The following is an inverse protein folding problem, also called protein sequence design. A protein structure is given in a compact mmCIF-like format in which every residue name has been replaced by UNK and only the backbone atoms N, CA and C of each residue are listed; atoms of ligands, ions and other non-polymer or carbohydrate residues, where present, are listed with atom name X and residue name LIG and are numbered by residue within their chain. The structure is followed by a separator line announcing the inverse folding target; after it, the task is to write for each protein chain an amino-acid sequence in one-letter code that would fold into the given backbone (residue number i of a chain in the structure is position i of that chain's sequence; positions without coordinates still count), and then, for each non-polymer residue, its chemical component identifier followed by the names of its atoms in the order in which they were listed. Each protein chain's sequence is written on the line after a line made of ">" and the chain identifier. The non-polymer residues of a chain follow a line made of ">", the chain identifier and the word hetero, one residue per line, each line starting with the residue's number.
data_IF_569857850033
#
_entry.id   IF_569857850033
#
_cell.length_a   1.000
_cell.length_b   1.000
_cell.length_c   1.000
_cell.angle_alpha   90.00
_cell.angle_beta   90.00
_cell.angle_gamma   90.00
#
_symmetry.space_group_name_H-M   'P 1'
#
loop_
_entity.id
_entity.type
_entity.pdbx_description
1 polymer ?
#
# COMPACT_ATOMS: atom_id res chain seq x y z
N UNK A 1 20.13 30.92 9.40
CA UNK A 1 20.89 31.26 8.29
C UNK A 1 21.32 32.21 9.10
N UNK A 2 22.84 32.02 9.05
CA UNK A 2 23.52 33.34 9.49
C UNK A 2 24.25 33.65 8.32
N UNK A 3 24.68 35.04 8.70
CA UNK A 3 25.78 35.60 7.41
C UNK A 3 26.54 35.29 6.22
N UNK A 4 27.05 34.43 7.14
CA UNK A 4 28.31 33.21 6.22
C UNK A 4 27.77 32.22 5.33
N UNK A 5 25.90 32.01 5.61
CA UNK A 5 25.35 30.79 5.09
C UNK A 5 25.09 29.88 5.86
N UNK A 6 26.10 29.42 6.66
CA UNK A 6 25.93 28.64 7.87
C UNK A 6 24.32 28.57 8.74
N UNK A 7 24.09 27.32 9.62
CA UNK A 7 23.15 27.23 9.89
C UNK A 7 23.31 26.45 11.29
N UNK A 8 22.63 26.61 12.30
CA UNK A 8 22.86 25.36 13.55
C UNK A 8 21.29 25.08 13.78
N UNK A 9 21.10 23.58 14.01
CA UNK A 9 19.99 23.25 13.85
C UNK A 9 20.33 22.85 15.62
N UNK A 10 18.99 22.91 16.43
CA UNK A 10 19.23 22.83 17.68
C UNK A 10 18.19 22.32 18.02
N UNK A 11 17.75 21.10 18.95
CA UNK A 11 16.52 19.99 19.52
C UNK A 11 16.84 18.85 20.05
N UNK A 12 15.73 18.33 20.40
CA UNK A 12 15.70 17.25 20.94
C UNK A 12 15.44 15.82 19.35
N UNK A 13 16.54 15.28 18.67
CA UNK A 13 16.43 14.70 18.01
C UNK A 13 16.07 13.08 18.74
N UNK A 14 15.22 12.09 17.59
CA UNK A 14 15.26 10.99 17.70
C UNK A 14 16.23 10.14 17.21
N UNK A 15 17.17 9.28 17.62
CA UNK A 15 18.33 8.56 16.99
C UNK A 15 17.73 7.77 15.35
N UNK A 16 18.63 8.05 14.46
CA UNK A 16 18.15 7.93 13.00
C UNK A 16 18.62 8.56 12.03
N UNK A 17 17.84 8.58 10.75
CA UNK A 17 18.44 8.99 9.50
C UNK A 17 17.62 10.29 9.64
N UNK A 18 18.32 11.35 9.43
CA UNK A 18 17.82 12.41 8.83
C UNK A 18 18.09 12.54 7.45
N UNK A 19 17.03 13.34 6.76
CA UNK A 19 17.18 13.44 5.16
C UNK A 19 16.57 14.44 5.34
N UNK A 20 17.53 15.58 4.38
CA UNK A 20 17.72 17.31 4.33
C UNK A 20 16.94 16.97 2.84
N UNK A 21 15.53 17.76 2.48
CA UNK A 21 15.31 17.94 1.47
C UNK A 21 14.62 19.74 0.83
N UNK A 22 14.78 19.36 -0.41
CA UNK A 22 13.81 20.94 -1.15
C UNK A 22 12.46 20.35 -1.15
N UNK A 23 12.03 21.56 -1.81
CA UNK A 23 10.68 21.54 -1.97
C UNK A 23 10.24 20.38 -3.27
N UNK A 24 12.02 19.64 -3.91
CA UNK A 24 11.40 19.13 -5.50
C UNK A 24 12.30 17.73 -5.40
N UNK A 25 13.22 18.08 -4.23
CA UNK A 25 14.34 16.57 -4.04
C UNK A 25 15.17 16.63 -2.87
N UNK A 26 15.56 15.47 -2.41
CA UNK A 26 16.30 15.12 -1.24
C UNK A 26 17.57 15.39 -1.54
N UNK A 27 18.47 16.42 -0.92
CA UNK A 27 19.84 17.12 -1.14
C UNK A 27 20.91 15.83 -0.42
N UNK A 28 20.65 15.35 0.69
CA UNK A 28 21.50 14.63 1.81
C UNK A 28 20.97 14.24 2.90
N UNK A 29 21.09 12.98 3.26
CA UNK A 29 21.18 12.71 4.57
C UNK A 29 22.59 12.30 5.15
N UNK A 30 22.18 12.02 6.78
CA UNK A 30 23.19 11.70 7.62
C UNK A 30 22.67 10.84 8.64
N UNK A 31 23.22 10.03 9.24
CA UNK A 31 22.94 9.83 10.87
C UNK A 31 23.16 10.43 12.05
N UNK A 32 21.97 10.69 12.49
CA UNK A 32 21.80 10.90 13.90
C UNK A 32 21.89 9.97 15.14
N UNK A 33 22.68 9.89 16.11
CA UNK A 33 22.45 9.23 16.79
C UNK A 33 23.56 9.42 17.79
N UNK A 34 24.37 8.45 18.81
CA UNK A 34 25.39 9.34 19.83
C UNK A 34 26.36 10.55 19.48
N UNK A 35 26.62 10.24 18.08
CA UNK A 35 27.74 11.63 17.90
C UNK A 35 26.73 12.58 17.33
N UNK A 36 26.52 14.04 17.84
CA UNK A 36 25.96 15.03 18.30
C UNK A 36 26.31 16.39 17.27
N UNK A 37 27.77 16.08 17.55
CA UNK A 37 28.60 17.57 17.50
C UNK A 37 29.01 17.02 16.08
N UNK A 38 28.66 17.63 15.01
CA UNK A 38 29.59 17.27 13.56
C UNK A 38 29.15 18.76 12.81
N UNK A 39 29.64 18.78 11.43
CA UNK A 39 29.45 19.90 10.34
C UNK A 39 29.33 19.16 9.25
N UNK A 40 28.20 19.71 8.67
CA UNK A 40 28.09 18.82 7.51
C UNK A 40 28.14 20.22 6.30
N UNK A 41 28.73 20.02 5.07
CA UNK A 41 29.21 20.86 4.40
C UNK A 41 28.68 20.62 2.74
N UNK A 42 27.87 21.64 2.61
CA UNK A 42 26.89 21.38 0.96
C UNK A 42 27.74 22.01 -0.47
N UNK A 43 28.45 21.15 -1.07
CA UNK A 43 28.54 22.21 -2.64
C UNK A 43 27.98 22.14 -3.17
N UNK A 44 28.11 23.51 -4.43
CA UNK A 44 26.98 23.81 -5.18
C UNK A 44 26.62 22.75 -6.18
N UNK A 45 27.44 21.41 -6.89
CA UNK A 45 27.52 20.58 -7.37
C UNK A 45 26.36 19.20 -6.90
N UNK A 46 25.63 19.58 -5.24
CA UNK A 46 25.09 18.93 -5.08
C UNK A 46 25.99 17.65 -4.17
N UNK A 47 27.35 17.77 -4.07
CA UNK A 47 28.25 16.80 -3.30
C UNK A 47 27.97 17.24 -1.81
N UNK A 48 27.88 16.60 -0.85
CA UNK A 48 28.04 17.19 0.52
C UNK A 48 28.95 16.32 1.29
N UNK A 49 29.85 16.43 1.94
CA UNK A 49 30.51 16.01 3.62
C UNK A 49 30.13 16.15 4.77
N UNK A 50 30.48 15.03 5.44
CA UNK A 50 30.31 15.29 6.89
C UNK A 50 31.47 14.97 7.92
N UNK A 51 31.66 16.14 8.81
CA UNK A 51 33.27 16.22 9.05
C UNK A 51 33.16 15.80 10.79
N UNK A 52 33.79 14.98 11.69
CA UNK A 52 33.56 14.87 13.27
C UNK A 52 32.38 13.43 13.39
N UNK A 53 32.27 12.75 12.51
CA UNK A 53 31.39 11.47 13.08
C UNK A 53 32.03 10.60 12.48
N UNK A 54 32.48 9.60 13.07
CA UNK A 54 33.17 8.56 12.59
C UNK A 54 31.50 7.65 12.38
N UNK A 55 30.47 7.78 12.57
CA UNK A 55 29.59 7.07 12.10
C UNK A 55 28.51 7.41 10.77
N UNK A 56 28.73 8.90 10.66
CA UNK A 56 28.70 9.83 9.15
C UNK A 56 29.72 8.73 8.21
N UNK A 57 30.93 8.85 8.41
CA UNK A 57 31.65 8.45 7.54
C UNK A 57 31.61 6.68 7.09
N UNK A 58 30.93 6.27 8.33
CA UNK A 58 30.82 4.63 7.81
C UNK A 58 29.09 4.86 6.94
N UNK A 59 28.55 5.36 7.07
CA UNK A 59 27.24 5.58 6.51
C UNK A 59 27.36 6.47 5.45
N UNK A 60 28.31 6.76 4.92
CA UNK A 60 28.81 7.73 3.45
C UNK A 60 29.43 6.62 2.70
N UNK A 61 30.28 5.50 3.31
CA UNK A 61 31.12 4.82 2.82
C UNK A 61 29.92 3.22 2.61
N UNK A 62 28.93 3.03 3.08
CA UNK A 62 27.91 2.01 2.80
C UNK A 62 27.02 2.70 1.61
N UNK A 63 26.57 3.94 1.87
CA UNK A 63 26.27 4.01 0.81
C UNK A 63 26.93 4.35 -1.08
N UNK A 64 28.26 4.80 -0.85
CA UNK A 64 28.88 4.78 -1.92
C UNK A 64 29.14 2.88 -2.60
N UNK A 65 29.62 1.80 -1.48
CA UNK A 65 29.02 0.53 -1.74
C UNK A 65 28.12 0.17 -2.03
N UNK A 66 27.15 0.32 -1.56
CA UNK A 66 25.63 -0.03 -2.05
C UNK A 66 25.19 0.57 -3.62
N UNK A 67 25.42 1.99 -3.42
CA UNK A 67 25.57 2.81 -5.39
C UNK A 67 26.14 1.85 -6.50
N UNK A 68 27.51 1.68 -6.19
CA UNK A 68 28.54 0.73 -6.79
C UNK A 68 27.93 -0.91 -7.28
N UNK A 69 27.27 -1.08 -6.34
CA UNK A 69 26.34 -2.47 -6.27
C UNK A 69 25.46 -2.78 -7.11
N UNK A 70 24.54 -1.41 -6.92
CA UNK A 70 23.28 -1.07 -7.56
C UNK A 70 23.62 -0.67 -9.24
N UNK A 71 24.60 -0.14 -9.45
CA UNK A 71 25.01 0.38 -10.35
C UNK A 71 25.04 -0.90 -11.67
N UNK A 72 25.94 -1.61 -11.03
CA UNK A 72 26.60 -3.28 -11.44
C UNK A 72 25.56 -4.09 -12.06
N UNK A 73 24.39 -4.02 -10.89
CA UNK A 73 22.72 -4.67 -11.24
C UNK A 73 22.54 -3.81 -12.42
N UNK A 74 22.42 -2.80 -12.62
CA UNK A 74 21.31 -1.77 -13.55
C UNK A 74 22.18 -2.20 -14.87
N UNK A 75 23.25 -2.09 -14.76
CA UNK A 75 24.06 -1.98 -16.16
C UNK A 75 24.26 -3.72 -16.16
N UNK A 76 24.04 -4.64 -15.77
CA UNK A 76 23.44 -6.20 -16.23
C UNK A 76 22.45 -5.99 -16.53
N UNK A 77 21.34 -5.54 -16.35
CA UNK A 77 19.97 -5.41 -16.66
C UNK A 77 19.71 -5.00 -17.93
N UNK A 78 20.24 -4.08 -18.50
CA UNK A 78 20.63 -3.43 -19.59
C UNK A 78 20.82 -4.26 -20.59
N UNK A 79 22.57 -4.43 -20.54
CA UNK A 79 23.11 -5.62 -21.20
C UNK A 79 21.95 -6.92 -21.22
N UNK A 80 21.42 -7.46 -21.01
CA UNK A 80 20.58 -8.52 -20.74
C UNK A 80 19.58 -8.48 -21.71
N UNK A 81 19.08 -6.98 -21.52
CA UNK A 81 17.60 -6.51 -22.32
C UNK A 81 18.44 -6.50 -23.80
N UNK A 82 19.37 -6.01 -24.30
CA UNK A 82 20.04 -5.96 -25.38
C UNK A 82 20.69 -7.55 -26.09
N UNK A 83 21.08 -8.01 -25.27
CA UNK A 83 22.15 -9.45 -25.25
C UNK A 83 21.88 -10.71 -24.69
N UNK A 84 20.48 -10.99 -24.52
CA UNK A 84 20.13 -12.49 -23.84
C UNK A 84 20.96 -13.47 -23.68
N UNK A 85 22.24 -13.74 -24.39
CA UNK A 85 23.21 -14.53 -24.43
C UNK A 85 23.99 -14.82 -23.10
N UNK A 86 24.04 -13.31 -22.99
CA UNK A 86 25.06 -12.68 -22.19
C UNK A 86 24.64 -12.84 -20.26
N UNK A 87 23.81 -13.66 -20.52
CA UNK A 87 22.86 -14.08 -18.96
C UNK A 87 23.91 -14.79 -18.06
N UNK A 88 24.65 -15.94 -18.83
CA UNK A 88 25.71 -16.98 -17.99
C UNK A 88 27.21 -15.84 -17.66
N UNK A 89 27.34 -14.79 -18.31
CA UNK A 89 28.72 -13.82 -17.77
C UNK A 89 28.14 -12.94 -17.08
N UNK A 90 26.82 -12.26 -17.67
CA UNK A 90 26.87 -11.21 -16.66
C UNK A 90 26.01 -11.58 -15.32
N UNK A 91 25.32 -13.18 -14.92
CA UNK A 91 25.31 -13.04 -13.67
C UNK A 91 26.39 -13.68 -12.97
N UNK A 92 27.49 -14.15 -13.55
CA UNK A 92 29.07 -14.17 -12.81
C UNK A 92 29.53 -12.62 -12.12
N UNK A 93 29.07 -11.43 -13.02
CA UNK A 93 29.39 -10.28 -12.54
C UNK A 93 28.76 -9.80 -11.34
N UNK A 94 27.69 -10.00 -11.24
CA UNK A 94 26.58 -9.62 -10.42
C UNK A 94 26.62 -10.44 -9.33
N UNK A 95 26.99 -11.82 -9.73
CA UNK A 95 27.51 -12.62 -8.03
C UNK A 95 29.06 -12.23 -7.69
N UNK A 96 29.80 -11.90 -8.11
CA UNK A 96 30.79 -11.35 -7.57
C UNK A 96 30.59 -9.83 -7.05
N UNK A 97 29.97 -8.85 -7.65
CA UNK A 97 29.37 -7.51 -6.83
C UNK A 97 28.56 -7.53 -5.72
N UNK A 98 28.16 -8.87 -5.73
CA UNK A 98 27.09 -9.23 -4.78
C UNK A 98 27.80 -9.62 -3.58
N UNK A 99 28.89 -10.55 -3.92
CA UNK A 99 30.03 -11.30 -2.55
C UNK A 99 30.49 -10.19 -2.25
N UNK A 100 31.25 -9.32 -2.81
CA UNK A 100 31.87 -8.35 -2.70
C UNK A 100 30.65 -7.27 -1.55
N UNK A 101 29.99 -6.96 -1.85
CA UNK A 101 29.12 -6.28 -0.87
C UNK A 101 28.23 -6.47 0.22
N UNK A 102 28.43 -7.86 0.30
CA UNK A 102 27.63 -8.72 1.30
C UNK A 102 28.71 -9.26 2.33
N UNK A 103 29.92 -9.66 2.15
CA UNK A 103 31.20 -9.40 2.68
C UNK A 103 31.67 -7.98 3.78
N UNK A 104 31.36 -7.08 2.54
CA UNK A 104 31.68 -5.46 3.38
C UNK A 104 30.11 -5.36 4.34
N UNK A 105 29.36 -5.62 4.19
CA UNK A 105 28.12 -5.35 5.02
C UNK A 105 28.02 -6.02 6.21
N UNK A 106 28.35 -7.66 6.13
CA UNK A 106 28.31 -8.10 7.17
C UNK A 106 29.36 -8.27 8.21
N UNK A 107 30.91 -7.13 8.01
CA UNK A 107 31.80 -7.22 8.34
C UNK A 107 31.62 -5.74 9.90
N UNK A 108 30.07 -5.17 8.97
CA UNK A 108 29.84 -4.20 10.20
C UNK A 108 29.64 -4.29 11.55
N UNK A 109 29.00 -5.35 11.28
CA UNK A 109 28.49 -6.05 12.80
C UNK A 109 29.79 -6.56 13.56
N UNK A 110 30.90 -7.30 13.55
CA UNK A 110 31.96 -8.07 13.66
C UNK A 110 32.82 -6.45 14.29
N UNK A 111 32.95 -5.70 13.31
CA UNK A 111 33.53 -4.43 13.49
C UNK A 111 32.94 -3.14 14.19
N UNK A 112 31.79 -3.02 14.34
CA UNK A 112 31.23 -1.87 14.75
C UNK A 112 29.70 -2.35 15.60
N UNK A 113 29.43 -3.24 16.35
CA UNK A 113 28.34 -3.62 17.24
C UNK A 113 27.42 -2.49 17.01
N UNK A 114 27.92 -1.44 17.89
CA UNK A 114 26.97 -0.38 18.69
C UNK A 114 26.76 0.61 17.75
N UNK A 115 27.28 0.33 16.21
CA UNK A 115 27.21 1.42 15.21
C UNK A 115 26.14 1.42 14.88
N UNK A 116 25.40 2.51 14.36
CA UNK A 116 23.78 3.04 13.97
C UNK A 116 24.05 1.96 12.63
N UNK A 117 25.04 2.35 11.77
CA UNK A 117 25.20 1.07 10.59
C UNK A 117 25.01 -0.43 10.82
N UNK A 118 25.53 -0.93 11.69
CA UNK A 118 25.62 -2.34 11.86
C UNK A 118 23.99 -2.69 12.39
N UNK A 119 23.12 -1.86 13.24
CA UNK A 119 21.84 -1.98 13.45
C UNK A 119 21.05 -1.63 11.70
N UNK A 120 21.36 -1.25 11.20
CA UNK A 120 20.50 -0.71 10.33
C UNK A 120 21.03 -2.28 8.79
N UNK A 121 22.18 -2.81 8.32
CA UNK A 121 22.28 -3.33 8.16
C UNK A 121 21.85 -4.69 8.54
N UNK A 122 21.28 -4.78 9.60
CA UNK A 122 20.88 -6.49 9.84
C UNK A 122 19.29 -5.93 9.86
N UNK A 123 19.13 -4.59 10.41
CA UNK A 123 17.61 -4.27 9.73
C UNK A 123 17.19 -4.94 8.03
N UNK A 124 18.28 -4.65 7.36
CA UNK A 124 17.68 -4.74 5.69
C UNK A 124 18.27 -6.07 5.30
N UNK A 125 18.80 -6.91 6.36
CA UNK A 125 18.84 -8.25 5.65
C UNK A 125 17.93 -9.45 5.70
N UNK A 126 18.06 -10.15 4.41
CA UNK A 126 16.70 -11.37 4.15
C UNK A 126 17.04 -12.37 4.60
N UNK A 127 16.25 -13.53 4.99
CA UNK A 127 16.43 -14.47 5.40
C UNK A 127 17.69 -15.63 4.78
N UNK A 128 18.57 -16.37 5.01
CA UNK A 128 19.50 -17.13 4.11
C UNK A 128 18.52 -18.23 3.61
N UNK A 129 18.59 -18.62 2.61
CA UNK A 129 17.94 -19.51 2.22
C UNK A 129 18.26 -20.47 1.99
N UNK A 130 17.53 -22.35 2.73
CA UNK A 130 18.11 -23.47 2.49
C UNK A 130 18.58 -23.70 0.66
N UNK A 131 19.92 -24.55 0.46
CA UNK A 131 20.46 -24.37 -0.99
C UNK A 131 19.04 -25.43 -1.52
N UNK A 132 18.76 -26.55 -0.71
CA UNK A 132 17.47 -27.43 -1.35
C UNK A 132 16.39 -26.53 -2.26
N UNK A 133 16.52 -25.58 -1.78
CA UNK A 133 15.18 -24.95 -2.81
C UNK A 133 15.72 -24.17 -4.03
N UNK A 134 17.10 -24.38 -4.24
CA UNK A 134 17.69 -23.32 -5.09
C UNK A 134 18.05 -24.30 -6.03
N UNK A 135 18.08 -23.76 -7.55
CA UNK A 135 18.65 -24.37 -8.81
C UNK A 135 20.21 -23.66 -8.18
N UNK A 136 20.93 -24.57 -9.29
CA UNK A 136 22.22 -23.98 -9.12
C UNK A 136 22.97 -22.77 -9.90
N UNK A 137 21.99 -22.00 -10.33
CA UNK A 137 21.92 -20.81 -11.17
C UNK A 137 21.67 -19.51 -9.52
N UNK A 138 21.25 -20.43 -8.74
CA UNK A 138 20.34 -19.53 -7.70
C UNK A 138 19.02 -19.17 -7.89
N UNK A 139 18.16 -19.50 -8.61
CA UNK A 139 16.81 -19.25 -8.79
C UNK A 139 16.45 -19.88 -8.03
N UNK A 140 15.05 -19.62 -7.83
CA UNK A 140 13.82 -20.95 -7.15
C UNK A 140 13.36 -22.15 -7.54
N UNK A 141 13.76 -23.39 -7.37
CA UNK A 141 13.07 -24.26 -7.82
C UNK A 141 11.76 -24.65 -8.08
N UNK A 142 11.09 -25.00 -9.10
CA UNK A 142 9.82 -24.60 -9.43
C UNK A 142 8.84 -25.49 -8.57
N UNK A 143 9.44 -26.61 -8.23
CA UNK A 143 8.62 -27.76 -7.46
C UNK A 143 9.07 -27.32 -6.04
N UNK A 144 9.59 -26.43 -5.60
CA UNK A 144 9.75 -26.06 -4.30
C UNK A 144 9.13 -24.62 -4.14
N UNK A 145 8.41 -23.98 -5.08
CA UNK A 145 8.79 -22.77 -4.61
C UNK A 145 7.56 -22.13 -4.00
N UNK A 146 6.46 -22.82 -3.50
CA UNK A 146 5.13 -22.61 -2.20
C UNK A 146 5.88 -22.90 -1.10
N UNK A 147 6.99 -23.96 -1.26
CA UNK A 147 7.52 -24.05 -0.01
C UNK A 147 8.65 -22.93 0.84
N UNK A 148 9.44 -22.41 -0.82
CA UNK A 148 9.95 -21.52 -0.67
C UNK A 148 9.71 -19.99 -0.31
N UNK A 149 8.37 -19.91 -0.43
CA UNK A 149 7.61 -18.74 -0.43
C UNK A 149 7.26 -18.83 1.27
N UNK A 150 6.87 -20.02 1.71
CA UNK A 150 6.55 -20.06 3.07
C UNK A 150 7.44 -19.96 4.17
N UNK A 151 8.73 -20.44 3.59
CA UNK A 151 10.53 -20.75 4.64
C UNK A 151 10.49 -18.56 4.62
N UNK A 152 10.52 -18.16 3.20
CA UNK A 152 10.77 -16.89 3.41
C UNK A 152 9.96 -15.69 4.36
N UNK A 153 8.59 -16.22 3.94
CA UNK A 153 7.76 -15.29 4.98
C UNK A 153 8.03 -15.55 6.22
N UNK A 154 8.16 -16.90 6.84
CA UNK A 154 7.98 -17.21 8.12
C UNK A 154 9.58 -16.59 8.86
N UNK A 155 10.51 -16.54 7.65
CA UNK A 155 12.22 -16.23 8.62
C UNK A 155 12.70 -15.32 8.28
N UNK A 156 11.32 -14.31 7.45
CA UNK A 156 11.67 -12.24 6.90
C UNK A 156 12.13 -11.88 8.08
N UNK A 157 11.74 -12.06 9.62
CA UNK A 157 12.47 -11.17 10.45
C UNK A 157 12.97 -11.83 11.31
N UNK A 158 13.74 -12.74 11.34
CA UNK A 158 14.67 -13.40 12.29
C UNK A 158 15.94 -13.05 12.76
N UNK A 159 16.38 -11.96 11.63
CA UNK A 159 17.46 -11.36 11.95
C UNK A 159 17.39 -9.83 12.48
N UNK A 160 16.29 -9.35 12.12
CA UNK A 160 15.45 -7.80 12.84
C UNK A 160 15.46 -7.90 14.51
N UNK A 161 16.20 -7.26 14.43
CA UNK A 161 16.53 -6.69 16.30
C UNK A 161 14.87 -5.83 17.07
N UNK A 162 14.22 -6.10 17.16
CA UNK A 162 13.04 -5.50 17.67
C UNK A 162 13.40 -4.57 18.56
N UNK A 163 14.60 -4.90 19.53
CA UNK A 163 14.71 -4.28 20.80
C UNK A 163 15.63 -3.14 20.54
N UNK A 164 15.70 -2.47 19.82
CA UNK A 164 16.80 -1.05 18.95
C UNK A 164 15.48 -0.77 18.28
N UNK A 165 15.08 0.42 18.82
CA UNK A 165 14.23 1.41 18.55
C UNK A 165 14.63 2.85 17.44
N UNK A 166 16.00 2.41 17.35
CA UNK A 166 16.72 3.93 16.13
C UNK A 166 16.42 3.41 14.59
N UNK A 167 16.22 2.13 14.54
CA UNK A 167 15.56 1.95 13.24
C UNK A 167 14.70 2.93 13.01
N UNK A 168 13.35 2.77 13.93
CA UNK A 168 11.97 3.76 13.76
C UNK A 168 12.24 4.63 12.89
N UNK A 169 12.96 5.89 13.35
CA UNK A 169 13.88 6.78 13.12
C UNK A 169 14.51 6.54 11.63
N UNK A 170 14.41 5.66 10.88
CA UNK A 170 14.71 5.16 9.35
C UNK A 170 13.64 5.14 8.60
N UNK A 171 14.11 5.48 6.83
CA UNK A 171 12.95 5.18 6.00
C UNK A 171 13.13 3.63 6.27
N UNK A 172 14.10 2.45 6.65
CA UNK A 172 14.62 1.27 6.13
C UNK A 172 13.27 0.61 7.26
N UNK A 173 12.70 0.41 8.18
CA UNK A 173 11.87 -0.10 8.73
C UNK A 173 10.30 -0.23 8.29
N UNK A 174 9.89 0.91 7.87
CA UNK A 174 8.86 1.28 7.13
C UNK A 174 8.99 0.12 5.71
N UNK A 175 10.04 0.23 5.22
CA UNK A 175 10.24 0.24 3.84
C UNK A 175 10.22 -1.52 4.00
N UNK A 176 10.70 -2.07 4.74
CA UNK A 176 11.17 -3.61 5.03
C UNK A 176 9.39 -4.46 5.08
N UNK A 177 8.78 -3.48 6.25
CA UNK A 177 7.21 -3.70 6.44
C UNK A 177 6.43 -4.01 5.60
N UNK A 178 6.43 -2.99 4.49
CA UNK A 178 6.09 -3.00 3.25
C UNK A 178 6.26 -3.91 2.07
N UNK A 179 7.59 -4.36 2.37
CA UNK A 179 7.93 -5.26 1.67
C UNK A 179 7.35 -6.31 1.90
N UNK A 180 7.24 -6.70 2.93
CA UNK A 180 6.76 -8.13 3.69
C UNK A 180 5.31 -7.99 3.62
N UNK A 181 4.69 -7.19 3.85
CA UNK A 181 3.04 -6.84 2.99
C UNK A 181 2.59 -7.31 1.67
N UNK A 182 3.46 -6.60 1.11
CA UNK A 182 2.97 -5.75 -0.30
C UNK A 182 3.69 -6.67 -1.60
N UNK A 183 4.94 -7.37 -1.20
CA UNK A 183 5.49 -8.43 -2.20
C UNK A 183 5.82 -10.10 -1.67
N UNK A 184 5.61 -10.29 -0.29
CA UNK A 184 6.07 -11.26 0.31
C UNK A 184 4.50 -12.38 0.60
N UNK A 185 3.59 -11.35 1.18
CA UNK A 185 2.18 -11.63 1.53
C UNK A 185 1.06 -11.81 0.31
N UNK A 186 0.38 -12.97 0.35
CA UNK A 186 -0.61 -13.05 -0.97
C UNK A 186 -1.44 -11.71 -0.67
N UNK A 187 -1.88 -11.08 -1.48
CA UNK A 187 -2.72 -9.77 -1.55
C UNK A 187 -3.81 -10.05 -2.03
N UNK A 188 -4.63 -10.96 -0.71
CA UNK A 188 -5.88 -10.85 -0.52
C UNK A 188 -5.96 -10.54 1.45
N UNK A 189 -7.34 -9.65 1.46
CA UNK A 189 -7.36 -9.01 2.88
C UNK A 189 -6.93 -10.35 3.81
N UNK A 190 -7.35 -11.59 4.13
CA UNK A 190 -7.42 -12.07 4.87
C UNK A 190 -5.91 -12.73 4.78
N UNK A 191 -4.94 -12.79 3.48
CA UNK A 191 -3.44 -13.14 3.93
C UNK A 191 -2.87 -12.19 4.75
N UNK A 192 -2.87 -10.94 3.83
CA UNK A 192 -2.51 -9.40 4.75
C UNK A 192 -2.98 -9.11 6.15
N UNK A 193 -4.11 -9.53 6.93
CA UNK A 193 -4.24 -9.69 8.03
C UNK A 193 -3.46 -10.49 9.07
N UNK A 194 -3.93 -12.15 8.39
CA UNK A 194 -2.59 -12.80 9.12
C UNK A 194 -0.96 -12.21 9.14
N UNK A 195 -0.48 -11.85 8.06
CA UNK A 195 1.25 -11.42 8.22
C UNK A 195 1.24 -10.20 9.21
N UNK A 196 0.04 -9.33 8.83
CA UNK A 196 0.36 -8.02 9.53
C UNK A 196 -0.03 -8.73 11.61
N UNK A 197 -1.14 -9.57 11.58
CA UNK A 197 -0.82 -9.72 12.68
C UNK A 197 0.25 -10.73 13.56
N UNK A 198 0.76 -11.39 12.95
CA UNK A 198 1.98 -12.53 13.05
C UNK A 198 3.18 -11.31 13.03
N UNK A 199 3.34 -10.34 12.46
CA UNK A 199 4.49 -9.25 12.33
C UNK A 199 3.92 -8.41 14.06
N UNK A 200 3.13 -8.62 14.55
CA UNK A 200 2.79 -7.68 15.72
C UNK A 200 2.80 -8.23 17.07
N UNK A 201 2.04 -9.50 16.59
CA UNK A 201 2.38 -11.15 18.06
C UNK A 201 4.43 -11.01 17.60
N UNK A 202 4.95 -11.10 16.81
CA UNK A 202 6.22 -11.32 16.80
C UNK A 202 6.94 -10.22 17.15
N UNK A 203 6.65 -8.60 17.39
CA UNK A 203 7.18 -7.42 17.70
C UNK A 203 6.92 -7.42 18.94
N UNK A 204 5.86 -8.01 19.69
CA UNK A 204 5.53 -7.65 20.89
C UNK A 204 6.16 -8.52 21.78
N UNK A 205 6.56 -9.97 21.22
CA UNK A 205 7.24 -10.86 21.88
C UNK A 205 8.63 -10.68 22.24
N UNK A 206 9.28 -9.96 21.36
CA UNK A 206 10.39 -9.60 21.68
C UNK A 206 11.14 -7.94 22.01
N UNK A 207 9.99 -7.42 22.50
CA UNK A 207 10.03 -6.25 23.32
C UNK A 207 10.21 -5.33 21.84
N UNK A 208 9.90 -5.01 20.83
CA UNK A 208 9.15 -4.57 20.22
C UNK A 208 8.26 -3.86 19.87
N UNK A 209 7.44 -3.39 21.06
CA UNK A 209 6.41 -2.46 21.17
C UNK A 209 5.99 -1.57 20.57
N UNK A 210 6.86 -0.77 20.29
CA UNK A 210 7.53 0.63 19.91
C UNK A 210 7.25 0.36 18.23
N UNK A 211 7.60 -0.87 17.94
CA UNK A 211 7.29 -1.09 16.37
C UNK A 211 5.79 -1.61 16.11
N UNK A 212 5.54 -2.50 17.01
CA UNK A 212 3.79 -2.79 16.95
C UNK A 212 2.98 -1.35 16.84
N UNK A 213 3.34 -0.79 17.67
CA UNK A 213 2.45 0.36 17.96
C UNK A 213 2.54 1.29 17.23
N UNK A 214 3.34 1.32 16.23
CA UNK A 214 4.10 2.57 15.08
C UNK A 214 3.34 1.67 13.99
N UNK A 215 2.86 0.63 13.41
CA UNK A 215 2.25 0.40 11.95
C UNK A 215 0.95 -0.43 12.41
N UNK A 216 0.23 -0.04 14.19
CA UNK A 216 -0.75 0.24 14.61
C UNK A 216 -1.57 0.91 13.77
N UNK A 217 -0.52 2.14 14.70
CA UNK A 217 -0.85 4.00 14.57
C UNK A 217 -1.53 3.67 13.29
N UNK A 218 -0.14 3.44 12.36
CA UNK A 218 -0.70 3.99 10.83
C UNK A 218 -1.38 3.38 9.69
N UNK A 219 -1.96 1.96 10.62
CA UNK A 219 -2.95 1.26 9.58
C UNK A 219 -3.90 1.48 9.99
N UNK A 220 -4.56 1.94 11.22
CA UNK A 220 -5.40 2.63 11.69
C UNK A 220 -5.94 3.99 11.33
N UNK A 221 -4.92 4.52 10.81
CA UNK A 221 -5.23 5.68 10.07
C UNK A 221 -5.03 6.04 8.61
N UNK A 222 -4.50 5.03 7.84
CA UNK A 222 -4.64 5.18 6.80
C UNK A 222 -6.02 4.42 5.80
N UNK A 223 -5.79 3.16 6.41
CA UNK A 223 -7.01 2.40 5.70
C UNK A 223 -8.24 2.90 5.83
N UNK A 224 -8.83 3.27 6.97
CA UNK A 224 -10.19 4.29 6.46
C UNK A 224 -10.18 5.45 5.41
N UNK A 225 -8.70 6.02 5.07
CA UNK A 225 -8.76 7.15 4.41
C UNK A 225 -9.19 6.51 2.62
N UNK A 226 -8.88 5.14 2.31
CA UNK A 226 -8.65 4.49 1.26
C UNK A 226 -9.82 3.33 1.24
N UNK A 227 -11.66 3.92 0.44
CA UNK A 227 -12.88 3.10 0.35
C UNK A 227 -12.55 1.80 -0.59
N UNK A 228 -11.44 1.45 -0.52
CA UNK A 228 -11.84 -0.10 -0.99
C UNK A 228 -11.78 -1.11 -0.64
N UNK A 229 -12.75 -2.09 -0.91
CA UNK A 229 -12.79 -3.18 -0.11
C UNK A 229 -12.28 -4.18 0.56
N UNK A 230 -11.27 -4.15 0.17
CA UNK A 230 -9.37 -4.63 0.55
C UNK A 230 -9.30 -4.45 1.67
N UNK A 231 -9.52 -2.72 1.79
CA UNK A 231 -9.04 -1.85 3.09
C UNK A 231 -9.66 -1.85 4.01
N UNK A 232 -11.43 -1.84 3.84
CA UNK A 232 -12.50 -1.95 4.61
C UNK A 232 -12.33 -3.51 5.19
N UNK A 233 -11.91 -4.41 4.75
CA UNK A 233 -12.19 -5.98 5.20
C UNK A 233 -10.99 -5.51 6.08
N UNK A 234 -9.46 -5.43 5.83
CA UNK A 234 -8.71 -5.44 6.22
C UNK A 234 -9.08 -4.36 7.33
N UNK A 235 -9.42 -3.37 7.95
CA UNK A 235 -9.83 -2.18 8.75
C UNK A 235 -10.69 -3.39 9.64
N UNK A 236 -11.75 -3.44 9.55
CA UNK A 236 -12.99 -3.67 10.07
C UNK A 236 -12.32 -5.16 10.72
N UNK A 237 -11.28 -6.26 10.14
CA UNK A 237 -10.94 -7.27 11.10
C UNK A 237 -9.70 -6.71 12.39
N UNK A 238 -8.87 -5.58 11.96
CA UNK A 238 -7.74 -4.87 12.87
C UNK A 238 -9.01 -4.67 14.27
N UNK A 239 -9.27 -4.18 13.40
CA UNK A 239 -10.46 -3.11 14.81
C UNK A 239 -11.64 -4.69 15.77
N UNK A 240 -12.23 -5.49 15.17
CA UNK A 240 -12.42 -6.49 15.82
C UNK A 240 -11.29 -7.46 16.31
N UNK A 241 -10.44 -7.48 15.68
CA UNK A 241 -9.20 -8.75 16.78
C UNK A 241 -8.28 -7.77 17.66
N UNK A 242 -7.94 -6.58 17.34
CA UNK A 242 -7.05 -6.32 17.61
C UNK A 242 -7.34 -5.05 18.49
N UNK A 243 -8.34 -4.28 18.60
CA UNK A 243 -8.63 -3.14 19.44
C UNK A 243 -8.91 -3.63 21.15
N UNK A 244 -7.84 -3.82 21.76
CA UNK A 244 -7.98 -4.25 22.83
C UNK A 244 -7.09 -4.15 23.90
N UNK A 245 -7.13 -4.59 24.97
CA UNK A 245 -6.01 -4.02 25.87
C UNK A 245 -4.59 -4.53 25.57
N UNK A 246 -5.18 -6.02 24.96
CA UNK A 246 -3.89 -6.85 24.60
C UNK A 246 -2.94 -6.45 23.26
N UNK A 247 -3.45 -5.47 22.50
CA UNK A 247 -2.62 -4.82 21.30
C UNK A 247 -2.81 -3.31 20.87
N UNK A 248 -3.56 -2.83 21.80
CA UNK A 248 -3.82 -1.15 21.42
C UNK A 248 -4.25 -0.79 23.13
N UNK A 249 -3.36 -0.85 23.96
CA UNK A 249 -3.08 -0.39 25.61
C UNK A 249 -3.30 1.11 25.51
N UNK A 250 -3.13 1.72 24.41
CA UNK A 250 -2.49 3.01 24.46
C UNK A 250 -3.82 3.90 24.19
N UNK A 251 -4.57 3.49 23.47
CA UNK A 251 -5.78 3.81 22.80
C UNK A 251 -6.87 4.04 24.03
N UNK A 252 -7.61 5.31 24.20
CA UNK A 252 -8.33 5.87 25.32
C UNK A 252 -9.95 4.94 24.87
N UNK A 253 -10.56 4.67 25.61
CA UNK A 253 -11.68 4.54 25.47
C UNK A 253 -12.85 5.24 23.96
N UNK A 254 -12.90 6.49 23.99
CA UNK A 254 -13.37 7.00 22.82
C UNK A 254 -12.45 6.57 21.65
N UNK A 255 -10.82 6.69 21.73
CA UNK A 255 -10.74 6.68 20.13
C UNK A 255 -10.73 5.03 19.99
N UNK A 256 -11.36 3.88 20.74
CA UNK A 256 -11.78 2.74 20.33
C UNK A 256 -13.30 3.02 20.26
N UNK A 257 -14.05 3.10 20.66
CA UNK A 257 -15.49 3.70 20.33
C UNK A 257 -15.44 4.44 18.81
N UNK A 258 -14.65 4.99 18.49
CA UNK A 258 -14.58 5.68 17.49
C UNK A 258 -14.75 4.85 15.79
N UNK A 259 -13.25 3.64 16.30
CA UNK A 259 -12.50 3.12 15.45
C UNK A 259 -14.78 1.50 15.16
N UNK A 260 -14.72 1.52 16.07
CA UNK A 260 -15.64 0.84 16.58
C UNK A 260 -17.63 1.14 15.79
N UNK A 261 -17.27 2.70 15.95
CA UNK A 261 -18.75 3.40 15.27
C UNK A 261 -18.67 3.17 14.04
N UNK A 262 -17.19 3.09 13.14
CA UNK A 262 -16.68 3.31 11.67
C UNK A 262 -16.94 1.95 11.12
N UNK A 263 -16.48 1.52 11.64
CA UNK A 263 -16.77 -0.23 11.29
C UNK A 263 -18.04 -0.90 11.19
N UNK A 264 -19.04 -0.16 12.21
CA UNK A 264 -20.79 -0.63 12.14
C UNK A 264 -20.93 0.07 11.01
N UNK A 265 -20.44 1.54 10.57
CA UNK A 265 -21.15 1.98 9.29
C UNK A 265 -20.90 1.31 7.84
N UNK A 266 -19.40 0.61 8.19
CA UNK A 266 -18.71 -0.06 6.87
C UNK A 266 -19.01 -1.44 6.71
N UNK A 267 -19.71 -1.67 7.39
CA UNK A 267 -19.41 -3.43 7.66
C UNK A 267 -20.99 -3.74 6.82
N UNK A 268 -22.13 -3.15 6.58
CA UNK A 268 -23.15 -3.57 5.58
C UNK A 268 -22.74 -3.26 4.41
N UNK A 269 -21.74 -2.83 3.89
CA UNK A 269 -21.55 -3.04 2.39
C UNK A 269 -20.47 -3.65 2.22
N UNK A 270 -19.80 -4.11 3.30
CA UNK A 270 -18.41 -5.32 2.49
C UNK A 270 -19.33 -6.50 1.69
N UNK A 271 -18.35 -6.71 0.83
CA UNK A 271 -18.44 -7.75 -0.19
C UNK A 271 -18.95 -9.08 0.65
N UNK A 272 -19.89 -9.20 -0.30
CA UNK A 272 -21.37 -10.55 0.29
C UNK A 272 -22.32 -9.76 1.09
N UNK A 273 -22.35 -9.02 1.29
CA UNK A 273 -23.75 -8.08 1.81
C UNK A 273 -24.85 -7.56 0.59
N UNK A 274 -25.53 -7.59 1.49
CA UNK A 274 -26.91 -6.68 0.64
C UNK A 274 -27.20 -5.72 0.26
N UNK A 275 -27.11 -5.07 -1.07
CA UNK A 275 -26.52 -3.38 -1.02
C UNK A 275 -28.01 -3.06 -1.05
N UNK A 276 -28.56 -1.74 -0.45
CA UNK A 276 -29.47 -1.74 0.06
C UNK A 276 -30.52 -1.20 -1.88
N UNK A 277 -31.78 -1.01 -1.19
CA UNK A 277 -32.73 -0.75 -2.43
C UNK A 277 -32.17 0.83 -2.95
N UNK A 278 -31.76 1.63 -3.33
CA UNK A 278 -31.72 2.50 -3.67
C UNK A 278 -32.65 3.05 -4.68
N UNK A 279 -34.03 4.05 -4.10
CA UNK A 279 -34.30 4.83 -5.16
C UNK A 279 -34.39 6.47 -5.36
N UNK A 280 -33.97 7.02 -6.24
CA UNK A 280 -34.24 8.38 -6.79
C UNK A 280 -34.63 8.73 -8.22
N UNK A 281 -34.83 9.88 -8.27
CA UNK A 281 -35.29 10.46 -9.27
C UNK A 281 -34.14 10.35 -10.37
N UNK A 282 -34.56 10.16 -11.94
CA UNK A 282 -33.67 10.48 -13.00
C UNK A 282 -33.68 11.88 -13.15
N UNK A 283 -33.01 12.05 -14.50
CA UNK A 283 -32.82 13.57 -14.77
C UNK A 283 -34.19 14.02 -15.69
N UNK A 284 -34.48 13.20 -16.19
CA UNK A 284 -36.17 13.37 -16.71
C UNK A 284 -37.37 12.64 -15.71
N UNK A 285 -37.15 13.10 -14.51
CA UNK A 285 -38.01 13.29 -13.23
C UNK A 285 -38.80 11.65 -12.85
N UNK A 286 -38.37 10.59 -13.98
CA UNK A 286 -39.21 9.47 -13.65
C UNK A 286 -38.03 8.77 -12.16
N UNK A 287 -39.22 8.09 -11.14
CA UNK A 287 -38.49 6.94 -9.85
C UNK A 287 -37.61 6.14 -10.85
N UNK A 288 -36.64 5.75 -10.31
CA UNK A 288 -36.19 4.95 -10.63
C UNK A 288 -35.46 3.45 -9.37
N UNK A 289 -35.43 2.67 -9.29
CA UNK A 289 -35.09 1.80 -7.89
C UNK A 289 -34.19 0.87 -8.14
N UNK A 290 -32.74 0.65 -7.81
CA UNK A 290 -31.44 -0.28 -8.03
C UNK A 290 -32.45 -1.56 -8.33
N UNK A 291 -33.27 -1.96 -7.99
CA UNK A 291 -33.36 -3.46 -7.59
C UNK A 291 -34.92 -3.56 -8.94
N UNK A 292 -35.03 -3.05 -9.49
CA UNK A 292 -35.66 -2.38 -10.91
C UNK A 292 -34.54 -3.21 -12.15
N UNK A 293 -33.38 -2.74 -11.52
CA UNK A 293 -32.45 -3.26 -12.55
C UNK A 293 -32.04 -5.01 -12.71
N UNK A 294 -32.45 -5.52 -13.50
CA UNK A 294 -32.26 -7.01 -14.03
C UNK A 294 -31.17 -7.44 -14.85
N UNK A 295 -30.00 -6.87 -14.65
CA UNK A 295 -28.76 -7.18 -15.25
C UNK A 295 -28.07 -8.05 -14.48
N UNK A 296 -26.67 -9.03 -14.96
CA UNK A 296 -25.69 -9.96 -14.06
C UNK A 296 -25.22 -9.24 -13.02
N UNK A 297 -24.94 -7.92 -13.55
CA UNK A 297 -23.77 -6.68 -12.29
C UNK A 297 -24.51 -5.45 -12.27
N UNK A 298 -24.79 -5.02 -11.42
CA UNK A 298 -25.07 -3.59 -11.73
C UNK A 298 -23.32 -2.94 -11.38
N UNK A 299 -23.40 -1.40 -11.84
CA UNK A 299 -22.36 -0.74 -11.07
C UNK A 299 -23.30 0.44 -10.61
N UNK A 300 -23.00 0.79 -9.24
CA UNK A 300 -23.52 1.95 -8.63
C UNK A 300 -22.23 2.62 -8.39
N UNK A 301 -22.62 4.25 -9.35
CA UNK A 301 -21.74 4.97 -9.28
C UNK A 301 -21.99 6.39 -8.56
N UNK A 302 -21.42 6.85 -7.76
CA UNK A 302 -21.61 8.32 -6.94
C UNK A 302 -20.49 9.28 -7.06
N UNK A 303 -21.48 9.82 -7.51
CA UNK A 303 -20.13 11.34 -8.05
C UNK A 303 -20.71 12.44 -7.98
N UNK A 304 -19.95 13.66 -8.29
CA UNK A 304 -20.81 15.15 -8.29
C UNK A 304 -20.29 15.78 -9.55
N UNK A 305 -21.13 16.66 -10.22
CA UNK A 305 -20.50 17.10 -11.32
C UNK A 305 -19.71 18.48 -10.92
N UNK A 306 -18.96 18.25 -11.71
CA UNK A 306 -17.71 19.49 -11.45
C UNK A 306 -16.36 18.81 -11.04
N UNK A 307 -16.52 17.32 -10.54
CA UNK A 307 -15.46 16.80 -9.77
C UNK A 307 -14.72 15.90 -11.16
N UNK A 308 -13.23 16.53 -11.21
CA UNK A 308 -12.18 16.06 -12.07
C UNK A 308 -12.15 14.54 -11.98
N UNK A 309 -11.56 14.49 -10.76
CA UNK A 309 -11.93 12.80 -10.29
C UNK A 309 -12.79 11.88 -11.15
N UNK A 310 -14.14 12.20 -10.95
CA UNK A 310 -15.12 11.74 -11.08
C UNK A 310 -15.64 12.25 -12.69
N UNK A 311 -14.89 13.03 -13.68
CA UNK A 311 -14.94 13.11 -14.49
C UNK A 311 -14.18 11.55 -15.66
N UNK A 312 -12.81 11.90 -15.13
CA UNK A 312 -12.00 10.96 -15.39
C UNK A 312 -12.43 9.44 -15.62
N UNK A 313 -13.03 8.86 -13.95
CA UNK A 313 -14.01 7.78 -14.12
C UNK A 313 -15.03 7.06 -14.68
N UNK A 314 -15.69 8.95 -15.45
CA UNK A 314 -17.39 8.32 -16.05
C UNK A 314 -16.60 8.08 -17.50
N UNK A 315 -15.66 8.96 -17.99
CA UNK A 315 -14.67 8.66 -19.34
C UNK A 315 -14.14 7.73 -19.58
N UNK A 316 -13.68 6.59 -18.26
CA UNK A 316 -13.08 5.03 -18.28
C UNK A 316 -14.26 4.12 -18.24
N UNK A 317 -15.30 4.44 -17.23
CA UNK A 317 -16.60 3.28 -17.27
C UNK A 317 -17.31 3.79 -18.47
N UNK A 318 -17.66 5.04 -19.41
CA UNK A 318 -18.20 4.72 -20.74
C UNK A 318 -17.39 3.96 -21.49
N UNK A 319 -16.40 4.29 -22.07
CA UNK A 319 -15.40 3.31 -22.92
C UNK A 319 -15.78 1.64 -22.33
N UNK A 320 -15.70 1.23 -21.24
CA UNK A 320 -15.87 -0.06 -20.75
C UNK A 320 -17.34 -0.26 -20.75
N UNK A 321 -18.49 0.54 -20.69
CA UNK A 321 -19.90 0.20 -21.07
C UNK A 321 -20.15 -0.03 -22.59
N UNK A 322 -19.18 0.92 -23.14
CA UNK A 322 -20.15 1.09 -24.91
C UNK A 322 -19.14 -0.38 -25.43
N UNK A 323 -17.82 -0.54 -24.96
CA UNK A 323 -17.36 -2.32 -25.57
C UNK A 323 -18.01 -3.57 -24.86
N UNK A 324 -18.18 -3.27 -23.38
CA UNK A 324 -18.76 -4.54 -22.54
C UNK A 324 -20.20 -4.79 -22.23
N UNK A 325 -21.03 -3.54 -22.24
CA UNK A 325 -22.23 -3.91 -21.04
C UNK A 325 -22.90 -5.37 -21.66
N UNK A 326 -22.86 -5.71 -23.53
CA UNK A 326 -23.56 -6.56 -23.50
C UNK A 326 -23.01 -8.53 -23.32
N UNK A 327 -21.61 -7.79 -23.17
CA UNK A 327 -20.71 -8.93 -23.29
C UNK A 327 -21.11 -9.54 -21.73
N UNK A 328 -20.97 -8.60 -20.92
CA UNK A 328 -21.12 -9.25 -19.01
C UNK A 328 -22.28 -9.16 -18.65
N UNK A 329 -23.43 -8.26 -19.74
CA UNK A 329 -24.28 -8.28 -19.30
C UNK A 329 -24.28 -7.20 -17.62
N UNK A 330 -24.21 -6.08 -17.70
CA UNK A 330 -24.42 -4.92 -16.46
C UNK A 330 -24.74 -3.51 -16.87
N UNK A 331 -25.69 -2.83 -16.22
CA UNK A 331 -25.78 -1.65 -16.42
C UNK A 331 -25.17 -0.97 -15.11
N UNK A 332 -25.29 0.55 -15.66
CA UNK A 332 -24.88 1.28 -14.56
C UNK A 332 -25.91 2.16 -13.88
N UNK A 333 -25.97 2.67 -12.21
CA UNK A 333 -26.58 2.82 -11.91
C UNK A 333 -25.64 4.11 -10.97
N UNK A 334 -26.24 5.23 -11.82
CA UNK A 334 -25.30 6.38 -11.40
C UNK A 334 -25.92 7.50 -10.55
N UNK A 335 -25.43 7.93 -9.23
CA UNK A 335 -26.14 9.13 -8.28
C UNK A 335 -25.17 10.47 -8.49
N UNK A 336 -25.58 11.28 -8.81
CA UNK A 336 -24.93 12.71 -8.74
C UNK A 336 -25.26 13.29 -7.10
N UNK A 337 -24.60 13.18 -6.53
CA UNK A 337 -24.66 13.92 -5.10
C UNK A 337 -24.48 15.63 -4.68
N UNK A 338 -24.25 16.55 -5.97
CA UNK A 338 -24.23 17.47 -6.06
C UNK A 338 -25.36 18.58 -5.75
N UNK A 339 -26.34 17.57 -6.32
CA UNK A 339 -27.64 18.39 -6.10
C UNK A 339 -28.14 19.65 -7.26
N UNK A 340 -26.94 19.85 -8.07
CA UNK A 340 -27.03 20.76 -9.15
C UNK A 340 -27.71 20.07 -10.28
N UNK A 341 -28.79 20.42 -10.68
CA UNK A 341 -29.53 19.67 -12.09
C UNK A 341 -29.27 20.10 -13.48
N UNK A 342 -28.62 21.29 -13.21
CA UNK A 342 -28.56 22.07 -14.73
C UNK A 342 -26.97 21.49 -15.29
N UNK A 343 -26.35 21.41 -14.00
CA UNK A 343 -25.06 21.12 -14.59
C UNK A 343 -24.67 19.51 -14.50
N UNK A 344 -25.45 18.82 -13.62
CA UNK A 344 -25.43 17.57 -13.61
C UNK A 344 -25.83 17.13 -15.47
N UNK A 345 -27.27 17.78 -16.17
CA UNK A 345 -27.59 17.71 -17.19
C UNK A 345 -26.47 17.57 -18.33
N UNK A 346 -25.90 18.66 -17.76
CA UNK A 346 -24.78 19.74 -18.92
C UNK A 346 -23.67 18.77 -19.08
N UNK A 347 -22.94 18.28 -18.00
CA UNK A 347 -22.14 17.19 -17.60
C UNK A 347 -22.38 15.87 -18.03
N UNK A 348 -23.54 15.34 -18.08
CA UNK A 348 -24.13 14.06 -18.85
C UNK A 348 -24.11 14.22 -20.59
N UNK A 349 -24.63 15.15 -20.49
CA UNK A 349 -24.87 15.46 -22.37
C UNK A 349 -23.63 15.48 -22.80
N UNK A 350 -22.44 16.19 -22.48
CA UNK A 350 -21.06 16.41 -22.63
C UNK A 350 -20.32 15.50 -22.78
N UNK A 351 -20.24 14.41 -21.96
CA UNK A 351 -19.74 13.29 -21.49
C UNK A 351 -20.68 12.05 -22.60
N UNK A 352 -21.69 12.01 -22.85
CA UNK A 352 -22.14 11.23 -23.78
C UNK A 352 -22.43 10.15 -22.83
N UNK A 353 -23.18 10.02 -21.47
CA UNK A 353 -23.14 9.08 -20.64
C UNK A 353 -25.04 8.55 -21.07
N UNK A 354 -24.68 7.14 -21.68
CA UNK A 354 -25.94 6.48 -22.05
C UNK A 354 -26.62 5.67 -20.61
N UNK A 355 -26.10 5.34 -19.35
CA UNK A 355 -26.61 4.94 -18.55
C UNK A 355 -27.55 6.05 -17.87
N UNK A 356 -28.14 5.14 -16.46
CA UNK A 356 -29.08 5.87 -15.55
C UNK A 356 -28.48 6.41 -15.12
N UNK A 357 -28.87 8.34 -15.11
CA UNK A 357 -28.22 9.18 -14.20
C UNK A 357 -29.41 9.67 -13.34
N UNK A 358 -28.85 9.34 -11.68
CA UNK A 358 -30.07 9.96 -11.17
C UNK A 358 -29.74 11.32 -10.19
N UNK A 359 -30.10 11.58 -9.47
CA UNK A 359 -30.25 12.84 -8.28
C UNK A 359 -30.46 12.35 -6.97
N UNK A 360 -29.54 12.55 -5.94
CA UNK A 360 -30.11 12.62 -5.02
C UNK A 360 -28.94 13.39 -3.90
N UNK A 361 -29.38 13.73 -2.76
CA UNK A 361 -28.95 14.45 -1.45
C UNK A 361 -28.04 13.22 -0.34
N UNK A 362 -26.65 13.34 -0.09
CA UNK A 362 -25.92 12.74 0.64
C UNK A 362 -26.63 12.11 2.10
N UNK A 363 -27.38 13.34 2.92
CA UNK A 363 -27.94 13.55 3.81
C UNK A 363 -29.57 12.31 3.55
N UNK A 364 -29.64 12.47 2.80
CA UNK A 364 -31.33 11.27 1.98
C UNK A 364 -30.21 10.24 2.06
N UNK A 365 -29.96 9.78 1.42
CA UNK A 365 -28.83 8.21 1.24
C UNK A 365 -28.17 7.85 2.44
N UNK A 366 -27.84 8.74 3.53
CA UNK A 366 -27.13 8.71 4.93
C UNK A 366 -28.19 8.07 5.48
N UNK A 367 -29.56 9.22 5.79
CA UNK A 367 -30.50 8.86 6.84
C UNK A 367 -31.52 7.58 6.13
N UNK A 368 -31.64 7.10 4.96
CA UNK A 368 -32.46 6.41 4.40
C UNK A 368 -32.14 4.96 4.13
N UNK A 369 -30.68 4.23 3.94
CA UNK A 369 -29.99 3.45 3.58
C UNK A 369 -28.59 3.39 4.42
N UNK A 370 -28.40 4.03 5.62
CA UNK A 370 -27.40 3.67 6.22
C UNK A 370 -25.69 4.15 5.78
N UNK A 371 -25.83 4.47 4.10
CA UNK A 371 -24.65 4.59 3.33
C UNK A 371 -24.27 5.68 3.62
N UNK A 372 -23.18 6.11 4.10
CA UNK A 372 -22.36 7.52 4.10
C UNK A 372 -21.30 7.49 2.98
N UNK A 373 -21.53 8.08 1.99
CA UNK A 373 -20.19 8.69 1.15
C UNK A 373 -20.33 10.11 1.28
N UNK A 374 -18.81 10.03 1.56
CA UNK A 374 -18.08 10.78 2.32
C UNK A 374 -17.11 11.89 1.53
N UNK A 375 -17.03 11.04 -0.02
CA UNK A 375 -15.80 11.42 -1.01
C UNK A 375 -16.53 10.68 -2.08
N UNK A 376 -16.47 11.66 -3.21
CA UNK A 376 -16.86 11.20 -4.49
C UNK A 376 -15.17 11.05 -5.69
N UNK A 377 -15.60 10.08 -6.68
CA UNK A 377 -16.48 8.86 -6.54
C UNK A 377 -16.05 7.71 -5.84
N UNK A 378 -17.16 7.09 -5.66
CA UNK A 378 -17.04 5.75 -4.90
C UNK A 378 -18.37 4.67 -5.93
N UNK A 379 -17.49 4.10 -6.01
CA UNK A 379 -18.16 2.76 -7.19
C UNK A 379 -18.49 1.21 -6.43
N UNK A 380 -19.57 0.45 -6.43
CA UNK A 380 -19.53 -0.24 -5.89
C UNK A 380 -20.13 -1.60 -7.29
N UNK A 381 -19.94 -2.50 -7.32
CA UNK A 381 -19.69 -3.60 -8.04
C UNK A 381 -21.02 -4.61 -7.47
N UNK A 382 -22.25 -4.96 -7.82
CA UNK A 382 -23.02 -6.21 -7.15
C UNK A 382 -23.27 -6.87 -8.25
N UNK A 383 -23.22 -7.95 -7.63
CA UNK A 383 -23.94 -9.60 -8.65
C UNK A 383 -25.37 -9.23 -8.66
N UNK A 384 -25.75 -10.17 -9.38
CA UNK A 384 -27.77 -10.20 -10.17
C UNK A 384 -28.49 -10.07 -8.71
N UNK A 385 -27.80 -10.63 -7.75
CA UNK A 385 -28.77 -10.50 -6.37
C UNK A 385 -28.25 -9.20 -5.92
N UNK A 386 -28.18 -8.47 -6.01
CA UNK A 386 -27.62 -6.93 -5.56
C UNK A 386 -26.24 -7.04 -4.20
N UNK A 387 -25.81 -8.08 -3.92
CA UNK A 387 -24.24 -8.51 -3.14
C UNK A 387 -23.47 -7.77 -3.66
N UNK A 388 -22.53 -6.36 -2.76
CA UNK A 388 -21.45 -6.50 -2.87
C UNK A 388 -20.37 -7.42 -3.35
N UNK A 389 -20.12 -6.99 -4.64
CA UNK A 389 -18.84 -7.95 -5.29
C UNK A 389 -17.37 -7.03 -4.76
N UNK A 390 -17.68 -5.68 -4.87
CA UNK A 390 -16.51 -4.93 -4.41
C UNK A 390 -16.74 -3.20 -4.53
N UNK A 391 -15.83 -2.75 -3.68
CA UNK A 391 -16.45 -1.35 -3.55
C UNK A 391 -14.52 -0.90 -4.03
N UNK A 392 -14.71 0.80 -4.86
CA UNK A 392 -13.56 1.06 -5.71
C UNK A 392 -13.68 2.42 -5.99
N UNK A 393 -12.86 3.83 -5.81
CA UNK A 393 -13.12 4.76 -6.17
C UNK A 393 -12.52 4.92 -8.07
N UNK A 394 -12.29 3.87 -8.28
CA UNK A 394 -11.48 4.13 -9.94
C UNK A 394 -12.11 2.41 -10.97
N UNK A 395 -12.45 3.62 -11.95
CA UNK A 395 -13.82 2.58 -13.02
C UNK A 395 -12.63 1.70 -13.59
N UNK A 396 -11.31 2.14 -14.27
CA UNK A 396 -10.41 1.10 -14.64
C UNK A 396 -10.27 -0.57 -12.97
N UNK A 397 -10.84 -0.83 -12.39
CA UNK A 397 -11.08 -1.80 -11.57
C UNK A 397 -12.12 -2.61 -12.18
N UNK A 398 -13.19 -1.88 -12.65
CA UNK A 398 -14.63 -3.02 -12.29
C UNK A 398 -14.16 -3.90 -13.41
N UNK A 399 -13.28 -3.92 -14.58
CA UNK A 399 -13.38 -5.07 -15.46
C UNK A 399 -12.43 -6.05 -14.84
N UNK A 400 -11.47 -6.08 -14.10
CA UNK A 400 -10.86 -7.04 -13.35
C UNK A 400 -12.22 -7.75 -12.75
N UNK A 401 -12.71 -6.95 -11.59
CA UNK A 401 -13.09 -7.52 -10.66
C UNK A 401 -14.53 -8.72 -11.46
N UNK A 402 -15.25 -8.03 -12.67
CA UNK A 402 -15.93 -8.90 -13.44
C UNK A 402 -15.74 -9.68 -13.96
N UNK A 403 -14.12 -10.19 -14.53
CA UNK A 403 -14.06 -10.93 -15.11
C UNK A 403 -13.07 -11.92 -14.32
N UNK A 404 -12.87 -11.59 -12.65
CA UNK A 404 -12.56 -12.73 -11.57
C UNK A 404 -13.51 -13.53 -11.18
N UNK A 405 -14.72 -12.70 -11.18
CA UNK A 405 -16.11 -13.26 -10.85
C UNK A 405 -16.62 -14.18 -12.04
N UNK A 406 -16.54 -13.93 -12.98
CA UNK A 406 -16.55 -14.66 -14.33
C UNK A 406 -15.76 -15.92 -14.36
N UNK A 407 -14.40 -15.93 -14.03
CA UNK A 407 -13.37 -17.34 -13.63
C UNK A 407 -13.87 -17.86 -12.37
N UNK A 408 -14.39 -17.23 -11.67
CA UNK A 408 -14.96 -18.47 -9.93
C UNK A 408 -15.99 -19.11 -10.42
N UNK A 409 -17.67 -18.53 -11.15
CA UNK A 409 -18.81 -19.15 -11.81
C UNK A 409 -17.84 -20.05 -13.03
N UNK A 410 -17.36 -20.29 -13.60
CA UNK A 410 -17.30 -20.84 -14.76
C UNK A 410 -16.46 -21.97 -14.02
N UNK A 411 -15.21 -22.07 -12.92
CA UNK A 411 -14.82 -23.37 -12.45
C UNK A 411 -15.84 -24.12 -11.44
N UNK A 412 -16.57 -23.59 -10.77
CA UNK A 412 -18.00 -23.72 -9.45
C UNK A 412 -18.81 -24.55 -11.19
N UNK A 413 -18.86 -24.66 -11.83
CA UNK A 413 -20.03 -25.10 -13.06
C UNK A 413 -19.18 -26.28 -13.72
N UNK A 414 -17.84 -26.33 -13.73
CA UNK A 414 -17.39 -28.01 -14.25
C UNK A 414 -16.74 -28.43 -13.01
N UNK A 415 -17.04 -28.02 -11.59
CA UNK A 415 -17.06 -28.96 -10.32
C UNK A 415 -18.32 -30.09 -10.14
N UNK A 416 -19.36 -29.56 -10.64
CA UNK A 416 -20.70 -29.86 -10.07
C UNK A 416 -21.04 -31.03 -11.71
#
# INVERSE_FOLDING_TARGET
>A
LQSDGSFILKGNFHPGIVVVSSVKEDMFSFVLDKETDFEVSIFPDGFYEVKGSIENDRYLEYQKMNREYRLVLYQAELALKEDPQKKDSLNSVVQKAKNTFDTYRNSFHELYPDNMMSVLVRAVSQPEVPKHYLNSDGSVKKETALEYAYYFRTHYWDDFDFSDERILGTPYFYKKFQTYIDKITMQNADSVFVSFKSFIDLANSRKGESYSRYIMELYLTKLPRLPFSFNEILYTRIVDEMINDDYTPWLSLSEREAHQSYIEQIRPFLPGKAFPNISAQTLDGRELSLYNLKHRYTIVFFWSAGCESCKKNAEELREFYNSSKDKYDFEVFSIEMGGDRDKTQKQTSEEGLEWFVLQANPAQIESRYGLNVEHTPEIYILDSNKRVLNKTVLSSHIKAVIEQEEKFSSNSRKEK
#
